data_IF_683199805406
#
_entry.id   IF_683199805406
#
_cell.length_a   1.000
_cell.length_b   1.000
_cell.length_c   1.000
_cell.angle_alpha   90.00
_cell.angle_beta   90.00
_cell.angle_gamma   90.00
#
_symmetry.space_group_name_H-M   'P 1'
#
loop_
_entity.id
_entity.type
_entity.pdbx_description
1 polymer ?
#
# COMPACT_ATOMS: atom_id res chain seq x y z
N UNK A 1 -2.48 6.07 24.54
CA UNK A 1 -2.92 6.83 23.42
C UNK A 1 -1.35 7.07 22.49
N UNK A 2 -0.45 6.98 23.24
CA UNK A 2 0.72 7.20 22.68
C UNK A 2 1.56 6.21 21.92
N UNK A 3 0.88 5.00 22.73
CA UNK A 3 1.06 3.40 22.49
C UNK A 3 0.38 3.44 21.38
N UNK A 4 -0.61 3.54 21.01
CA UNK A 4 -1.37 3.08 19.97
C UNK A 4 -0.82 4.26 18.58
N UNK A 5 -0.73 5.18 18.63
CA UNK A 5 0.02 6.06 17.82
C UNK A 5 1.24 5.14 17.31
N UNK A 6 2.19 4.76 18.16
CA UNK A 6 3.47 4.07 18.02
C UNK A 6 3.20 2.66 17.29
N UNK A 7 1.80 2.28 17.61
CA UNK A 7 1.26 1.12 16.78
C UNK A 7 1.28 0.99 15.53
N UNK A 8 -0.04 2.06 15.26
CA UNK A 8 -0.24 2.80 13.81
C UNK A 8 1.24 3.16 13.18
N UNK A 9 2.52 3.79 13.38
CA UNK A 9 3.65 3.98 12.58
C UNK A 9 4.16 2.89 12.27
N UNK A 10 4.48 1.51 13.37
CA UNK A 10 4.98 0.24 12.80
C UNK A 10 4.05 -0.26 11.94
N UNK A 11 2.36 -0.32 12.03
CA UNK A 11 1.56 -0.96 11.02
C UNK A 11 2.13 -0.28 9.76
N UNK A 12 1.92 0.89 9.59
CA UNK A 12 1.71 2.17 8.23
C UNK A 12 2.98 1.25 7.87
N UNK A 13 4.58 1.65 8.34
CA UNK A 13 5.68 1.20 7.90
C UNK A 13 5.59 -0.64 6.90
N UNK A 14 4.73 -1.58 7.92
CA UNK A 14 5.02 -2.78 7.05
C UNK A 14 3.63 -3.09 6.55
N UNK A 15 2.51 -2.72 6.10
CA UNK A 15 1.40 -2.27 5.19
C UNK A 15 2.56 -1.99 3.87
N UNK A 16 3.18 -0.89 4.25
CA UNK A 16 3.67 -0.70 2.72
C UNK A 16 4.93 -1.50 2.37
N UNK A 17 5.72 -2.08 3.14
CA UNK A 17 6.72 -3.17 3.13
C UNK A 17 5.66 -4.01 1.92
N UNK A 18 4.56 -4.99 2.57
CA UNK A 18 3.57 -5.81 2.08
C UNK A 18 2.86 -5.36 0.81
N UNK A 19 2.30 -4.10 0.14
CA UNK A 19 1.78 -3.41 -0.32
C UNK A 19 3.03 -3.38 -1.53
N UNK A 20 4.40 -3.05 -1.75
CA UNK A 20 4.99 -2.90 -3.09
C UNK A 20 5.48 -4.58 -3.25
N UNK A 21 5.37 -5.08 -2.34
CA UNK A 21 5.38 -6.98 -2.73
C UNK A 21 4.43 -7.47 -3.58
N UNK A 22 3.39 -7.02 -3.06
CA UNK A 22 1.56 -7.44 -3.58
C UNK A 22 1.74 -6.44 -5.00
N UNK A 23 2.26 -5.63 -5.13
CA UNK A 23 2.33 -4.75 -6.57
C UNK A 23 2.99 -5.11 -7.27
N UNK A 24 4.19 -5.47 -7.10
CA UNK A 24 5.27 -6.74 -8.26
C UNK A 24 4.36 -7.91 -8.28
N UNK A 25 3.97 -8.64 -7.78
CA UNK A 25 2.95 -9.60 -7.62
C UNK A 25 2.07 -9.35 -8.86
N UNK A 26 1.16 -8.69 -8.56
CA UNK A 26 -0.24 -7.86 -9.30
C UNK A 26 0.84 -8.11 -10.86
N UNK A 27 1.48 -7.20 -10.81
CA UNK A 27 2.16 -6.62 -12.05
C UNK A 27 2.58 -7.76 -12.80
N UNK A 28 3.45 -8.77 -12.30
CA UNK A 28 3.69 -10.24 -12.76
C UNK A 28 2.59 -10.98 -13.27
N UNK A 29 1.68 -11.28 -12.66
CA UNK A 29 0.55 -12.05 -12.93
C UNK A 29 -0.41 -11.31 -14.06
N UNK A 30 -0.70 -10.07 -13.88
CA UNK A 30 -0.68 -9.50 -15.22
C UNK A 30 0.03 -9.79 -16.61
N UNK A 31 1.15 -9.35 -16.60
CA UNK A 31 1.75 -9.67 -17.95
C UNK A 31 1.65 -11.28 -18.05
N UNK A 32 1.82 -12.38 -17.53
CA UNK A 32 1.43 -13.52 -17.63
C UNK A 32 0.13 -13.56 -18.39
N UNK A 33 -0.82 -13.29 -17.62
CA UNK A 33 -2.54 -13.54 -18.51
C UNK A 33 -2.20 -12.89 -19.70
N UNK A 34 -1.70 -11.61 -20.21
CA UNK A 34 -1.03 -10.83 -21.03
C UNK A 34 -0.44 -11.67 -22.12
N UNK A 35 0.02 -12.59 -21.81
CA UNK A 35 1.52 -13.49 -22.83
C UNK A 35 0.40 -14.65 -23.01
N UNK A 36 0.16 -15.05 -22.00
CA UNK A 36 -1.16 -16.37 -22.40
C UNK A 36 -2.03 -15.99 -23.82
N UNK A 37 -2.83 -15.23 -23.29
CA UNK A 37 -3.65 -14.19 -24.43
C UNK A 37 -3.56 -13.99 -25.32
N UNK A 38 -1.82 -14.06 -25.98
CA UNK A 38 -1.73 -13.44 -27.04
C UNK A 38 -0.90 -14.76 -27.72
N UNK A 39 -1.07 -16.00 -26.96
CA UNK A 39 0.12 -17.61 -27.12
C UNK A 39 -1.53 -18.03 -28.18
N UNK A 40 -0.34 -18.25 -29.76
CA UNK A 40 -1.06 -18.67 -30.91
C UNK A 40 -1.54 -20.01 -30.63
N UNK A 41 -3.08 -20.26 -31.01
CA UNK A 41 -3.75 -21.60 -31.48
C UNK A 41 -3.23 -22.72 -31.63
N UNK A 42 -2.23 -22.19 -32.75
CA UNK A 42 -1.54 -23.75 -33.29
C UNK A 42 -0.16 -23.58 -32.27
N UNK A 43 -0.31 -24.19 -30.97
CA UNK A 43 0.60 -24.19 -30.06
C UNK A 43 1.01 -25.48 -29.85
N UNK A 44 2.07 -26.23 -29.54
CA UNK A 44 1.80 -27.69 -29.44
C UNK A 44 0.86 -28.15 -28.02
N UNK A 45 0.51 -27.39 -27.66
CA UNK A 45 -0.20 -27.25 -25.77
C UNK A 45 -1.37 -27.41 -26.47
N UNK A 46 -1.93 -26.96 -27.25
CA UNK A 46 -3.31 -26.90 -28.47
C UNK A 46 -3.83 -28.44 -28.60
N UNK A 47 -2.73 -28.93 -29.03
CA UNK A 47 -2.79 -30.75 -29.31
C UNK A 47 -2.81 -31.31 -28.11
N UNK A 48 -2.42 -31.20 -27.41
CA UNK A 48 -2.62 -31.88 -26.15
C UNK A 48 -3.49 -31.29 -25.09
N UNK A 49 -4.18 -30.11 -24.95
CA UNK A 49 -5.51 -29.72 -24.22
C UNK A 49 -5.94 -29.13 -24.96
N UNK A 50 -7.17 -29.08 -25.80
CA UNK A 50 -7.85 -27.98 -26.45
C UNK A 50 -8.22 -26.68 -25.47
N UNK A 51 -8.54 -26.81 -24.52
CA UNK A 51 -9.13 -25.82 -22.91
C UNK A 51 -7.77 -25.21 -22.20
N UNK A 52 -6.43 -25.56 -22.28
CA UNK A 52 -5.16 -25.21 -21.50
C UNK A 52 -5.64 -23.81 -21.43
N UNK A 53 -5.51 -22.56 -22.31
CA UNK A 53 -5.72 -21.56 -22.20
C UNK A 53 -6.66 -20.58 -21.84
N UNK A 54 -8.10 -21.31 -21.85
CA UNK A 54 -9.01 -20.74 -21.37
C UNK A 54 -8.71 -21.29 -19.00
N UNK A 55 -8.46 -22.55 -19.26
CA UNK A 55 -7.76 -23.47 -17.85
C UNK A 55 -6.83 -21.98 -17.12
N UNK A 56 -5.90 -21.86 -17.95
CA UNK A 56 -4.66 -20.90 -17.25
C UNK A 56 -5.19 -19.28 -17.13
N UNK A 57 -5.91 -18.87 -18.49
CA UNK A 57 -6.48 -17.77 -18.21
C UNK A 57 -7.70 -17.28 -16.48
N UNK A 58 -8.10 -18.36 -16.52
CA UNK A 58 -9.27 -18.23 -15.21
C UNK A 58 -8.09 -18.48 -14.10
N UNK A 59 -7.42 -19.40 -14.05
CA UNK A 59 -6.52 -19.17 -12.91
C UNK A 59 -5.81 -18.27 -12.42
N UNK A 60 -4.97 -17.53 -13.42
CA UNK A 60 -4.45 -16.20 -13.09
C UNK A 60 -5.25 -15.31 -13.16
N UNK A 61 -7.04 -14.80 -13.72
CA UNK A 61 -7.62 -14.03 -13.43
C UNK A 61 -8.11 -14.26 -11.77
N UNK A 62 -8.04 -15.48 -11.31
CA UNK A 62 -8.60 -15.70 -9.64
C UNK A 62 -7.22 -15.24 -8.63
N UNK A 63 -6.01 -15.53 -9.48
CA UNK A 63 -4.89 -14.95 -8.29
C UNK A 63 -4.21 -13.48 -8.36
N UNK A 64 -5.11 -12.95 -9.70
CA UNK A 64 -5.04 -11.17 -9.52
C UNK A 64 -6.09 -10.93 -8.58
N UNK A 65 -7.13 -11.57 -8.58
CA UNK A 65 -8.04 -10.81 -7.71
C UNK A 65 -7.63 -11.22 -5.83
N UNK A 66 -7.42 -12.41 -6.29
CA UNK A 66 -6.68 -12.39 -4.64
C UNK A 66 -5.36 -11.65 -4.15
N UNK A 67 -4.58 -11.33 -5.03
CA UNK A 67 -3.44 -9.98 -4.83
C UNK A 67 -4.60 -8.56 -4.56
N UNK A 68 -5.47 -8.46 -5.45
CA UNK A 68 -6.37 -7.16 -5.18
C UNK A 68 -7.02 -6.98 -3.71
N UNK A 69 -7.23 -7.97 -3.51
CA UNK A 69 -8.29 -8.30 -2.22
C UNK A 69 -7.65 -7.62 -0.99
N UNK A 70 -5.62 -8.40 -1.19
CA UNK A 70 -4.76 -8.20 0.11
C UNK A 70 -4.43 -7.00 -0.58
N UNK A 71 -3.95 -6.47 -1.29
CA UNK A 71 -3.56 -4.96 -1.50
C UNK A 71 -4.48 -3.84 -1.03
N UNK A 72 -6.14 -4.25 -0.96
CA UNK A 72 -7.27 -3.61 -0.87
C UNK A 72 -7.22 -3.45 0.93
N UNK A 73 -6.89 -4.53 1.68
CA UNK A 73 -6.89 -4.69 2.84
C UNK A 73 -5.81 -3.92 3.35
N UNK A 74 -4.12 -4.07 2.89
CA UNK A 74 -3.27 -3.63 3.63
C UNK A 74 -3.28 -2.09 3.36
N UNK A 75 -3.99 -1.62 2.38
CA UNK A 75 -4.65 0.24 2.00
C UNK A 75 -5.48 0.34 3.63
N UNK A 76 -6.59 -0.78 3.61
CA UNK A 76 -7.71 -0.83 4.27
C UNK A 76 -6.91 -0.33 6.21
N UNK A 77 -6.30 -1.21 6.39
CA UNK A 77 -4.99 -1.05 7.39
C UNK A 77 -4.08 0.48 7.61
N UNK A 78 -3.84 1.06 6.53
CA UNK A 78 -2.96 1.80 6.60
C UNK A 78 -3.75 3.45 6.48
N UNK A 79 -5.06 3.09 6.38
CA UNK A 79 -6.12 4.48 6.63
C UNK A 79 -6.83 4.38 7.66
N UNK A 80 -7.09 3.34 8.27
CA UNK A 80 -7.27 3.24 10.10
C UNK A 80 -6.48 3.46 10.69
N UNK A 81 -4.75 3.58 10.42
CA UNK A 81 -3.69 4.30 10.96
C UNK A 81 -3.55 5.66 11.04
N UNK A 82 -3.78 5.86 9.72
CA UNK A 82 -3.85 7.52 9.49
C UNK A 82 -4.70 8.50 10.20
N UNK A 83 -6.10 7.65 10.53
CA UNK A 83 -7.16 8.22 11.02
C UNK A 83 -6.81 8.50 12.45
N UNK A 84 -6.51 7.06 13.42
CA UNK A 84 -5.68 7.41 14.46
C UNK A 84 -4.62 7.94 14.99
N UNK A 85 -3.60 8.37 13.72
CA UNK A 85 -2.60 9.57 13.87
C UNK A 85 -3.45 10.81 13.66
N UNK A 86 -4.59 11.66 12.87
CA UNK A 86 -4.78 12.25 12.91
C UNK A 86 -5.59 13.27 14.21
N UNK A 87 -6.30 11.86 14.51
CA UNK A 87 -6.91 12.01 16.23
C UNK A 87 -5.98 12.58 16.77
N UNK A 88 -5.19 11.57 16.99
CA UNK A 88 -3.76 11.84 18.25
C UNK A 88 -3.23 13.34 18.03
N UNK A 89 -3.18 13.64 16.59
CA UNK A 89 -2.58 14.94 16.33
C UNK A 89 -3.63 16.19 16.58
N UNK A 90 -4.88 16.31 16.41
CA UNK A 90 -6.17 17.05 17.18
C UNK A 90 -5.78 17.47 18.60
N UNK A 91 -6.05 15.93 19.28
CA UNK A 91 -5.57 16.05 20.72
C UNK A 91 -4.54 16.43 21.28
N UNK A 92 -3.31 16.25 20.45
CA UNK A 92 -2.15 16.88 21.36
C UNK A 92 -2.33 18.17 20.88
N UNK A 93 -2.75 19.05 19.85
CA UNK A 93 -3.37 20.70 19.65
C UNK A 93 -4.59 21.50 20.66
N UNK A 94 -5.15 20.51 21.02
CA UNK A 94 -6.23 20.40 21.91
C UNK A 94 -5.58 20.95 23.18
N UNK A 95 -4.81 19.56 23.88
CA UNK A 95 -3.87 19.68 24.98
C UNK A 95 -3.28 21.04 25.71
N UNK A 96 -2.72 21.82 25.08
CA UNK A 96 -1.84 22.69 25.21
C UNK A 96 -0.51 22.45 25.49
N UNK A 97 -0.21 20.87 25.45
CA UNK A 97 1.16 20.64 25.42
C UNK A 97 2.69 21.36 24.51
N UNK A 98 3.19 21.64 24.91
CA UNK A 98 4.39 22.47 24.18
C UNK A 98 5.06 21.23 22.81
N UNK A 99 4.76 21.28 22.10
CA UNK A 99 5.04 20.11 21.21
C UNK A 99 6.27 20.94 19.94
N UNK A 100 7.17 20.00 20.05
CA UNK A 100 8.12 20.66 19.17
C UNK A 100 7.92 20.82 18.06
N UNK A 101 8.41 22.03 16.91
CA UNK A 101 8.23 22.13 15.65
C UNK A 101 8.14 21.07 14.64
N UNK A 102 9.21 20.41 14.99
CA UNK A 102 10.19 19.42 14.11
C UNK A 102 8.93 18.66 14.60
N UNK A 103 8.17 18.15 15.28
CA UNK A 103 7.36 16.87 15.96
C UNK A 103 6.16 17.11 14.97
N UNK A 104 5.74 18.06 14.97
CA UNK A 104 4.23 18.73 14.17
C UNK A 104 4.60 18.67 12.63
N UNK A 105 6.01 19.19 12.34
CA UNK A 105 6.20 19.29 10.89
C UNK A 105 6.58 17.58 10.31
N UNK A 106 7.10 16.80 10.69
CA UNK A 106 6.93 15.40 10.57
C UNK A 106 5.40 14.60 10.41
N UNK A 107 4.49 14.95 11.74
CA UNK A 107 3.50 14.43 11.58
C UNK A 107 2.39 14.94 10.58
N UNK A 108 2.62 16.43 10.33
CA UNK A 108 1.76 17.00 9.15
C UNK A 108 2.48 15.88 7.26
N UNK A 109 3.64 15.71 7.52
CA UNK A 109 4.28 15.18 6.39
C UNK A 109 4.41 13.90 6.19
N UNK A 110 4.04 12.95 7.30
CA UNK A 110 3.39 11.85 7.41
C UNK A 110 2.02 11.72 6.83
N UNK A 111 0.99 12.60 7.52
CA UNK A 111 -0.40 12.63 7.19
C UNK A 111 -0.92 12.83 5.54
N UNK A 112 0.28 13.86 5.06
CA UNK A 112 -0.45 14.36 3.63
C UNK A 112 0.32 13.38 2.96
N UNK A 113 1.40 12.59 2.83
CA UNK A 113 1.20 11.60 2.38
C UNK A 113 0.74 10.42 2.31
N UNK A 114 0.29 10.14 3.17
CA UNK A 114 -0.33 9.11 3.46
C UNK A 114 -2.25 9.45 2.71
N UNK A 115 -2.39 10.61 2.83
CA UNK A 115 -3.54 10.84 1.80
C UNK A 115 -3.08 11.19 0.54
N UNK A 116 -1.81 10.91 -0.07
CA UNK A 116 -1.47 11.46 -1.38
C UNK A 116 -1.47 9.84 -1.74
N UNK A 117 -0.93 8.87 -0.97
CA UNK A 117 -0.46 7.53 -1.69
C UNK A 117 -2.03 7.13 -1.26
N UNK A 118 -2.70 7.50 -0.27
CA UNK A 118 -4.32 6.69 -0.81
C UNK A 118 -5.19 7.04 -2.13
N UNK A 119 -5.43 8.21 -2.29
CA UNK A 119 -5.85 8.60 -3.47
C UNK A 119 -5.20 7.87 -4.99
N UNK A 120 -3.75 7.81 -4.78
CA UNK A 120 -3.07 7.37 -5.96
C UNK A 120 -3.85 5.20 -5.60
N UNK A 121 -3.54 4.87 -4.89
CA UNK A 121 -3.90 3.85 -4.77
C UNK A 121 -5.39 3.41 -4.52
N UNK A 122 -6.27 4.34 -4.30
CA UNK A 122 -7.69 4.22 -4.53
C UNK A 122 -8.31 4.30 -6.10
N UNK A 123 -7.35 5.43 -7.00
CA UNK A 123 -7.03 5.28 -8.51
C UNK A 123 -7.05 4.06 -8.89
N UNK A 124 -5.67 3.74 -8.48
CA UNK A 124 -5.16 2.20 -9.13
C UNK A 124 -6.05 0.91 -9.03
N UNK A 125 -6.70 0.98 -8.46
CA UNK A 125 -7.82 0.10 -7.57
C UNK A 125 -8.96 0.15 -8.20
N UNK A 126 -9.77 1.71 -8.02
CA UNK A 126 -10.71 1.88 -9.31
C UNK A 126 -11.05 1.52 -10.72
N UNK A 127 -9.88 1.72 -11.06
CA UNK A 127 -9.44 1.75 -12.50
C UNK A 127 -9.12 1.02 -13.27
N UNK A 128 -9.45 -0.09 -12.81
CA UNK A 128 -9.16 -1.59 -12.83
C UNK A 128 -8.00 -2.15 -14.02
N UNK A 129 -7.03 -2.46 -14.13
CA UNK A 129 -6.45 -2.74 -15.54
C UNK A 129 -5.88 -1.53 -16.71
N UNK A 130 -6.19 0.07 -16.30
CA UNK A 130 -6.20 0.89 -17.50
C UNK A 130 -4.91 1.94 -16.46
N UNK A 131 -3.43 1.33 -17.05
CA UNK A 131 -2.09 1.79 -17.28
C UNK A 131 -2.59 3.29 -16.55
N UNK A 132 -1.92 3.29 -15.47
CA UNK A 132 -1.28 4.43 -15.06
C UNK A 132 0.48 3.30 -14.29
N UNK A 133 1.91 4.08 -14.41
CA UNK A 133 2.68 3.09 -14.04
C UNK A 133 2.94 3.95 -12.97
N UNK A 134 1.90 3.51 -11.82
CA UNK A 134 2.06 3.97 -10.51
C UNK A 134 2.90 3.01 -9.79
N UNK A 135 4.69 3.66 -9.30
CA UNK A 135 4.95 2.85 -8.47
C UNK A 135 5.19 2.94 -7.27
N UNK A 136 4.38 1.90 -6.65
CA UNK A 136 4.74 2.46 -4.98
C UNK A 136 6.30 2.18 -4.76
N UNK A 137 7.11 3.25 -4.57
CA UNK A 137 8.36 3.26 -4.35
C UNK A 137 7.89 3.18 -2.33
N UNK A 138 8.92 1.89 -1.65
CA UNK A 138 9.23 1.68 -0.20
C UNK A 138 8.77 3.49 0.15
N UNK A 139 8.31 3.61 1.42
CA UNK A 139 8.33 4.31 1.97
C UNK A 139 9.79 5.47 1.92
N UNK A 140 9.64 6.49 0.83
CA UNK A 140 10.41 7.63 0.90
C UNK A 140 11.93 8.01 2.13
N UNK A 141 12.74 7.82 1.97
CA UNK A 141 13.74 8.28 2.49
C UNK A 141 13.48 9.26 3.88
N UNK A 142 12.68 10.08 3.57
CA UNK A 142 12.29 11.60 3.90
C UNK A 142 11.49 11.23 5.30
N UNK A 143 10.41 9.99 4.92
CA UNK A 143 9.35 9.57 5.30
C UNK A 143 9.89 8.58 6.67
N UNK A 144 10.72 7.49 6.20
CA UNK A 144 11.74 6.78 7.22
C UNK A 144 12.41 7.99 8.23
N UNK A 145 12.86 8.55 7.82
CA UNK A 145 13.83 9.25 8.69
C UNK A 145 12.89 10.49 9.59
N UNK A 146 11.40 11.11 9.21
CA UNK A 146 10.37 11.21 9.92
C UNK A 146 9.74 10.74 11.44
N UNK A 147 9.14 9.25 10.48
CA UNK A 147 9.03 8.00 11.44
C UNK A 147 9.70 8.15 12.54
N UNK A 148 11.35 7.89 12.12
CA UNK A 148 12.00 7.68 13.35
C UNK A 148 12.32 8.47 14.51
N UNK A 149 12.33 10.19 13.86
CA UNK A 149 12.14 11.24 14.70
C UNK A 149 10.72 11.21 15.84
N UNK A 150 9.85 10.81 14.99
CA UNK A 150 8.68 10.86 15.73
C UNK A 150 8.77 9.76 16.86
N UNK A 151 9.01 8.51 16.89
CA UNK A 151 9.32 7.91 17.19
C UNK A 151 9.97 8.32 18.59
N UNK A 152 11.31 9.06 18.31
CA UNK A 152 12.42 9.30 19.58
C UNK A 152 11.28 10.49 20.24
N UNK A 153 11.17 11.37 19.28
CA UNK A 153 10.29 12.33 20.39
C UNK A 153 8.91 12.08 21.48
N UNK A 154 8.80 10.77 21.00
CA UNK A 154 7.48 9.83 21.90
C UNK A 154 7.89 9.63 23.03
N UNK A 155 9.25 8.83 22.92
CA UNK A 155 10.02 8.92 23.87
C UNK A 155 10.78 9.83 24.75
N UNK A 156 10.88 10.67 24.48
CA UNK A 156 10.85 12.21 25.55
C UNK A 156 9.74 12.90 26.05
N UNK A 157 7.98 12.06 25.48
CA UNK A 157 7.30 12.83 26.02
C UNK A 157 6.48 12.52 26.57
N UNK A 158 6.79 10.79 27.40
CA UNK A 158 6.48 9.39 28.10
C UNK A 158 7.16 10.45 29.85
#
# INVERSE_FOLDING_TARGET
MEDNFEKSLSVIENSYKSIVTLDEEWRNLEEQLKCVRKMPSISALMNCSPHWQIKLCGRLEIAIQEVYEDLSEKMREVRECAATITRYKTELEASGRNISFTFTKDLELLLNYLCEEDAKWSAKITNGRQQQCFHPSALPRYLICAIQRLRSDLTTLK
#
